data_IF_144034858205
#
_entry.id   IF_144034858205
#
_cell.length_a   1.000
_cell.length_b   1.000
_cell.length_c   1.000
_cell.angle_alpha   90.00
_cell.angle_beta   90.00
_cell.angle_gamma   90.00
#
_symmetry.space_group_name_H-M   'P 1'
#
loop_
_entity.id
_entity.type
_entity.pdbx_description
1 polymer ?
#
# COMPACT_ATOMS: atom_id res chain seq x y z
N UNK A 1 -14.39 10.62 -1.91
CA UNK A 1 -13.18 11.35 -1.46
C UNK A 1 -13.54 12.87 -2.10
N UNK A 2 -12.60 13.36 -1.52
CA UNK A 2 -12.76 15.02 -1.53
C UNK A 2 -12.64 15.52 -3.07
N UNK A 3 -11.78 14.12 -4.45
CA UNK A 3 -12.37 14.67 -5.56
C UNK A 3 -13.19 13.95 -6.36
N UNK A 4 -14.20 13.68 -5.22
CA UNK A 4 -15.57 12.85 -5.95
C UNK A 4 -15.84 11.88 -6.13
N UNK A 5 -14.86 10.36 -5.94
CA UNK A 5 -14.82 9.38 -6.71
C UNK A 5 -15.05 8.64 -5.46
N UNK A 6 -16.20 7.27 -5.81
CA UNK A 6 -16.43 6.38 -4.76
C UNK A 6 -15.28 5.53 -4.27
N UNK A 7 -14.47 5.73 -3.14
CA UNK A 7 -13.43 5.17 -2.30
C UNK A 7 -13.50 4.49 -1.02
N UNK A 8 -13.33 2.88 -1.40
CA UNK A 8 -13.48 2.38 -0.21
C UNK A 8 -11.84 1.86 0.20
N UNK A 9 -12.27 2.18 1.32
CA UNK A 9 -10.64 1.72 2.35
C UNK A 9 -10.83 0.00 3.11
N UNK A 10 -9.81 -0.44 2.24
CA UNK A 10 -9.61 -1.85 3.11
C UNK A 10 -8.46 -1.81 4.10
N UNK A 11 -8.82 -1.65 5.31
CA UNK A 11 -7.49 -2.11 6.44
C UNK A 11 -7.90 -2.60 7.65
N UNK A 12 -6.99 -2.45 8.35
CA UNK A 12 -7.15 -2.97 9.71
C UNK A 12 -6.21 -1.90 11.02
N UNK A 13 -7.39 -2.04 11.88
CA UNK A 13 -6.80 -1.30 13.16
C UNK A 13 -6.89 -2.07 14.28
N UNK A 14 -6.09 -1.21 15.49
CA UNK A 14 -6.10 -2.20 16.49
C UNK A 14 -8.10 -1.51 17.72
N UNK A 15 -8.16 -2.54 19.04
CA UNK A 15 -9.43 -1.74 19.76
C UNK A 15 -8.28 -0.76 20.30
N UNK A 16 -8.53 -0.11 20.14
CA UNK A 16 -7.27 1.19 20.94
C UNK A 16 -8.02 2.80 20.37
N UNK A 17 -7.02 3.83 21.13
CA UNK A 17 -7.98 5.35 20.96
C UNK A 17 -7.49 5.61 19.92
N UNK A 18 -6.47 5.19 19.21
CA UNK A 18 -5.68 5.39 17.62
C UNK A 18 -6.73 4.89 16.43
N UNK A 19 -7.30 3.47 16.42
CA UNK A 19 -8.38 2.83 15.96
C UNK A 19 -9.49 3.67 15.80
N UNK A 20 -9.89 3.87 17.18
CA UNK A 20 -11.38 4.66 17.28
C UNK A 20 -11.21 5.97 16.32
N UNK A 21 -10.21 7.09 16.29
CA UNK A 21 -10.03 8.34 15.88
C UNK A 21 -9.26 7.91 14.36
N UNK A 22 -8.84 6.90 14.20
CA UNK A 22 -8.74 6.51 12.72
C UNK A 22 -10.56 6.24 12.19
N UNK A 23 -11.11 5.42 12.45
CA UNK A 23 -12.18 5.33 12.20
C UNK A 23 -13.21 6.47 11.86
N UNK A 24 -13.21 7.11 13.11
CA UNK A 24 -14.24 8.50 12.73
C UNK A 24 -13.73 9.41 11.65
N UNK A 25 -12.45 9.57 11.71
CA UNK A 25 -11.57 10.41 10.70
C UNK A 25 -12.06 9.85 9.48
N UNK A 26 -12.11 8.95 9.34
CA UNK A 26 -12.17 8.25 7.68
C UNK A 26 -13.30 8.34 7.31
N UNK A 27 -14.68 8.37 8.24
CA UNK A 27 -15.85 8.39 8.09
C UNK A 27 -16.59 9.83 8.17
N UNK A 28 -16.07 10.81 8.77
CA UNK A 28 -15.56 12.31 8.52
C UNK A 28 -15.28 12.65 7.10
N UNK A 29 -14.59 12.45 6.67
CA UNK A 29 -13.68 12.27 5.05
C UNK A 29 -14.85 11.56 3.94
N UNK A 30 -15.84 10.87 4.34
CA UNK A 30 -16.96 10.24 3.47
C UNK A 30 -16.31 9.59 3.10
N UNK A 31 -15.60 8.59 3.64
CA UNK A 31 -14.92 7.55 3.45
C UNK A 31 -15.33 6.09 4.29
N UNK A 32 -15.69 4.99 3.14
CA UNK A 32 -16.31 3.73 3.82
C UNK A 32 -15.70 2.82 4.59
N UNK A 33 -15.63 2.68 5.91
CA UNK A 33 -14.71 2.16 6.88
C UNK A 33 -15.78 0.65 7.08
N UNK A 34 -16.60 0.12 6.24
CA UNK A 34 -17.34 -1.33 5.87
C UNK A 34 -16.16 -2.59 6.14
N UNK A 35 -15.19 -2.25 5.85
CA UNK A 35 -13.92 -2.90 5.07
C UNK A 35 -12.78 -2.57 5.99
N UNK A 36 -12.59 -2.10 7.04
CA UNK A 36 -11.76 -1.78 8.23
C UNK A 36 -11.69 -3.01 9.38
N UNK A 37 -11.02 -3.76 9.19
CA UNK A 37 -11.13 -4.79 10.61
C UNK A 37 -10.60 -4.35 11.91
N UNK A 38 -11.21 -4.72 13.06
CA UNK A 38 -10.79 -4.15 13.97
C UNK A 38 -9.79 -5.48 14.47
N UNK A 39 -9.04 -5.53 15.35
CA UNK A 39 -8.43 -6.44 15.66
C UNK A 39 -7.93 -6.20 17.16
N UNK A 40 -7.82 -7.64 17.71
CA UNK A 40 -7.00 -7.52 19.32
C UNK A 40 -5.79 -6.67 19.21
N UNK A 41 -5.05 -6.81 17.91
CA UNK A 41 -3.20 -5.96 17.74
C UNK A 41 -3.51 -4.56 18.06
N UNK A 42 -2.65 -3.76 18.74
CA UNK A 42 -2.33 -2.41 18.67
C UNK A 42 -2.89 -1.95 16.89
N UNK A 43 -2.95 -0.61 16.85
CA UNK A 43 -3.52 0.28 15.76
C UNK A 43 -1.97 0.50 15.38
N UNK A 44 -1.65 0.10 13.59
CA UNK A 44 -0.18 0.95 13.40
C UNK A 44 -0.39 2.76 13.44
N UNK A 45 1.19 2.97 14.35
CA UNK A 45 1.16 4.60 14.15
C UNK A 45 2.58 4.83 13.79
N UNK A 46 2.93 5.93 12.99
CA UNK A 46 3.63 6.71 12.96
C UNK A 46 4.14 7.97 13.76
N UNK A 47 5.24 8.13 13.57
CA UNK A 47 5.59 9.65 14.60
C UNK A 47 6.24 10.16 13.52
N UNK A 48 6.05 11.05 12.91
CA UNK A 48 7.16 11.67 12.12
C UNK A 48 7.83 12.78 12.40
N UNK A 49 8.93 12.69 12.63
CA UNK A 49 10.18 13.50 13.58
C UNK A 49 10.63 14.68 11.85
N UNK A 50 10.21 16.05 11.89
CA UNK A 50 10.69 17.32 11.09
C UNK A 50 11.79 17.81 11.70
N UNK A 51 12.89 17.84 10.44
CA UNK A 51 13.83 18.40 10.79
C UNK A 51 14.18 19.31 10.61
N UNK A 52 14.78 21.36 10.97
CA UNK A 52 15.02 22.23 10.44
C UNK A 52 14.93 22.52 8.79
N UNK A 53 15.81 21.35 8.29
CA UNK A 53 15.82 21.50 6.99
C UNK A 53 14.55 21.19 5.93
N UNK A 54 13.75 20.87 7.04
CA UNK A 54 12.39 20.25 6.01
C UNK A 54 12.66 18.31 6.25
N UNK A 55 13.83 17.54 6.18
CA UNK A 55 13.63 16.72 5.83
C UNK A 55 12.99 15.54 7.39
N UNK A 56 12.77 14.54 7.23
CA UNK A 56 11.40 13.43 8.12
C UNK A 56 11.87 12.38 8.51
N UNK A 57 12.29 12.23 9.54
CA UNK A 57 12.48 10.93 9.95
C UNK A 57 10.74 10.08 10.63
N UNK A 58 11.18 8.95 10.39
CA UNK A 58 9.65 8.43 10.55
C UNK A 58 10.06 6.87 12.17
N UNK A 59 9.27 6.90 13.27
CA UNK A 59 9.72 6.57 14.46
C UNK A 59 8.20 5.37 13.93
N UNK A 60 8.04 4.37 13.21
CA UNK A 60 7.12 3.47 13.12
C UNK A 60 6.60 2.42 14.23
N UNK A 61 5.51 2.47 14.73
CA UNK A 61 4.92 0.97 15.58
C UNK A 61 4.02 0.47 14.43
N UNK A 62 4.07 -0.56 14.10
CA UNK A 62 3.75 -1.97 13.38
C UNK A 62 2.94 -2.20 14.16
N UNK A 63 1.67 -2.56 13.45
CA UNK A 63 0.36 -3.06 14.36
C UNK A 63 -0.61 -3.65 13.19
N UNK A 64 -1.74 -3.57 13.72
CA UNK A 64 -2.97 -4.32 12.96
C UNK A 64 -2.91 -4.32 11.46
N UNK A 65 -2.14 -3.20 10.52
CA UNK A 65 -2.66 -2.75 9.33
C UNK A 65 -1.42 -4.04 8.37
N UNK A 66 -0.38 -4.28 9.64
CA UNK A 66 0.61 -5.18 8.48
C UNK A 66 0.12 -6.66 8.71
N UNK A 67 -0.67 -7.23 9.11
CA UNK A 67 -1.27 -8.59 9.61
C UNK A 67 -2.64 -8.61 8.43
N UNK A 68 -2.54 -7.54 7.01
CA UNK A 68 -3.56 -8.16 5.93
C UNK A 68 -2.54 -8.81 5.40
N UNK A 69 -3.81 -9.67 4.66
CA UNK A 69 -3.82 -10.74 3.40
C UNK A 69 -4.01 -10.65 2.52
N UNK A 70 -3.88 -11.45 1.29
CA UNK A 70 -4.55 -10.87 0.53
C UNK A 70 -5.92 -12.27 0.26
N UNK A 71 -6.11 -12.82 0.69
CA UNK A 71 -7.06 -13.60 0.44
C UNK A 71 -8.71 -13.53 1.57
N UNK A 72 -8.49 -12.09 2.13
CA UNK A 72 -8.88 -11.44 2.99
C UNK A 72 -9.86 -10.36 2.14
N UNK A 73 -9.39 -10.22 0.62
CA UNK A 73 -9.84 -9.27 -0.11
C UNK A 73 -10.67 -10.16 -1.53
N UNK A 74 -12.16 -10.19 -1.46
CA UNK A 74 -12.68 -11.25 -1.87
C UNK A 74 -12.71 -10.96 -3.28
N UNK A 75 -13.08 -11.79 -4.61
CA UNK A 75 -13.14 -11.23 -6.09
C UNK A 75 -14.59 -10.18 -6.14
N UNK A 76 -15.54 -10.87 -5.12
CA UNK A 76 -16.78 -9.66 -5.40
C UNK A 76 -15.97 -8.38 -5.07
N UNK A 77 -15.44 -8.53 -3.99
CA UNK A 77 -15.02 -6.43 -4.08
C UNK A 77 -14.04 -6.28 -5.01
N UNK A 78 -13.21 -7.03 -5.73
CA UNK A 78 -12.30 -6.77 -6.63
C UNK A 78 -13.29 -6.17 -7.96
N UNK A 79 -14.51 -7.19 -8.19
CA UNK A 79 -15.59 -6.95 -8.96
C UNK A 79 -16.24 -5.66 -9.31
N UNK A 80 -16.35 -5.13 -7.89
CA UNK A 80 -17.47 -3.95 -7.26
C UNK A 80 -16.61 -2.61 -8.20
N UNK A 81 -15.11 -2.09 -8.35
CA UNK A 81 -14.13 -1.10 -8.15
C UNK A 81 -13.50 -1.42 -9.40
N UNK A 82 -13.53 -0.15 -10.43
CA UNK A 82 -12.42 -0.10 -11.36
C UNK A 82 -11.27 0.02 -11.15
N UNK A 83 -10.70 0.33 -10.06
CA UNK A 83 -9.16 0.38 -9.75
C UNK A 83 -8.90 -0.22 -7.61
N UNK A 84 -8.05 -0.80 -8.05
CA UNK A 84 -7.25 -1.71 -6.50
C UNK A 84 -6.05 -0.74 -6.32
N UNK A 85 -5.95 0.26 -5.64
CA UNK A 85 -4.68 0.71 -5.09
C UNK A 85 -4.03 0.15 -3.85
N UNK A 86 -2.76 0.04 -4.02
CA UNK A 86 -2.08 -0.29 -2.59
C UNK A 86 -1.17 0.47 -2.68
N UNK A 87 -1.53 0.82 -1.39
CA UNK A 87 -0.36 2.10 -0.47
C UNK A 87 0.51 1.61 0.36
N UNK A 88 1.85 1.22 0.29
CA UNK A 88 2.60 0.95 1.30
C UNK A 88 3.02 -0.48 0.68
N UNK A 89 3.18 -0.95 0.25
CA UNK A 89 4.08 -1.69 -0.46
C UNK A 89 5.34 -2.38 -0.22
N UNK A 90 5.78 -3.38 0.37
CA UNK A 90 6.82 -3.11 0.76
C UNK A 90 7.11 -2.69 2.54
N UNK A 91 5.91 -2.61 3.14
CA UNK A 91 5.71 -2.39 3.72
C UNK A 91 4.08 -2.89 5.15
N UNK A 92 4.01 -4.28 4.25
CA UNK A 92 2.97 -4.89 4.74
C UNK A 92 3.15 -6.40 4.43
N UNK A 93 3.84 -6.87 5.96
CA UNK A 93 4.51 -8.66 5.63
C UNK A 93 3.24 -9.20 5.26
N UNK A 94 2.43 -9.40 5.91
CA UNK A 94 1.27 -10.15 5.91
C UNK A 94 0.91 -10.18 4.02
N UNK A 95 0.96 -9.37 3.55
CA UNK A 95 0.31 -9.26 1.72
C UNK A 95 1.67 -9.26 0.87
N UNK A 96 2.89 -8.49 1.27
CA UNK A 96 4.11 -8.22 0.70
C UNK A 96 4.27 -9.64 -0.23
N UNK A 97 5.17 -10.10 -1.47
CA UNK A 97 5.94 -11.01 -1.77
C UNK A 97 4.80 -12.02 -2.88
N UNK A 98 4.43 -13.06 -2.68
CA UNK A 98 3.74 -14.02 -3.07
C UNK A 98 2.07 -13.68 -2.87
N UNK A 99 1.57 -13.15 -2.00
CA UNK A 99 0.21 -12.48 -1.19
C UNK A 99 0.22 -11.25 -2.94
N UNK A 100 0.80 -10.26 -2.47
CA UNK A 100 0.15 -9.36 -3.14
C UNK A 100 0.38 -9.54 -4.46
N UNK A 101 1.41 -10.75 -5.23
CA UNK A 101 1.75 -10.82 -6.93
C UNK A 101 0.17 -11.49 -6.97
N UNK A 102 -0.53 -12.41 -6.48
CA UNK A 102 -1.79 -13.12 -6.47
C UNK A 102 -2.82 -12.55 -6.46
N UNK A 103 -2.97 -10.98 -5.52
CA UNK A 103 -3.83 -10.12 -5.34
C UNK A 103 -3.93 -8.96 -6.79
N UNK A 104 -2.82 -8.88 -7.46
CA UNK A 104 -2.53 -8.29 -8.75
C UNK A 104 -3.25 -8.79 -9.51
N UNK A 105 -2.67 -10.00 -9.49
CA UNK A 105 -3.15 -10.72 -10.72
C UNK A 105 -4.54 -11.01 -10.96
N UNK A 106 -5.43 -11.30 -9.69
CA UNK A 106 -6.51 -11.48 -9.45
C UNK A 106 -7.43 -9.89 -9.94
N UNK A 107 -6.68 -9.55 -9.55
CA UNK A 107 -7.38 -7.65 -9.98
C UNK A 107 -7.39 -8.15 -11.52
N UNK A 108 -6.20 -8.06 -11.92
CA UNK A 108 -6.35 -7.91 -13.74
C UNK A 108 -6.71 -9.23 -14.70
N UNK A 109 -7.13 -10.13 -13.70
CA UNK A 109 -8.10 -10.85 -14.48
C UNK A 109 -9.81 -11.06 -14.17
N UNK A 110 -9.66 -10.11 -13.30
CA UNK A 110 -11.45 -9.37 -12.45
C UNK A 110 -11.18 -8.21 -13.88
N UNK A 111 -10.46 -7.50 -14.64
CA UNK A 111 -10.73 -6.63 -15.65
C UNK A 111 -11.39 -5.33 -14.18
N UNK A 112 -10.24 -4.93 -12.96
CA UNK A 112 -9.88 -4.16 -12.44
C UNK A 112 -8.28 -3.57 -12.56
N UNK A 113 -8.65 -2.25 -12.45
CA UNK A 113 -7.13 -2.09 -12.80
C UNK A 113 -6.30 -1.55 -11.63
N UNK A 114 -5.03 -1.74 -11.61
CA UNK A 114 -4.21 -1.59 -10.70
C UNK A 114 -3.19 -0.82 -10.43
N UNK A 115 -3.16 -0.15 -8.95
CA UNK A 115 -1.97 1.00 -9.21
C UNK A 115 -1.18 0.53 -7.51
N UNK A 116 -0.06 1.02 -7.78
CA UNK A 116 0.62 0.57 -6.09
C UNK A 116 1.52 1.71 -5.97
N UNK A 117 1.91 2.03 -4.61
CA UNK A 117 2.84 2.77 -4.28
C UNK A 117 3.75 1.74 -3.17
N UNK A 118 4.91 2.09 -2.87
CA UNK A 118 5.30 1.61 -1.71
C UNK A 118 6.41 2.73 -0.80
N UNK A 119 6.11 2.01 0.25
CA UNK A 119 6.80 2.65 1.39
C UNK A 119 8.06 2.13 2.24
N UNK A 120 8.74 3.03 2.94
CA UNK A 120 10.11 2.60 3.59
C UNK A 120 11.45 2.80 3.08
N UNK A 121 12.24 1.65 3.74
CA UNK A 121 13.67 2.43 2.88
C UNK A 121 13.64 0.65 2.40
N UNK A 122 13.32 0.48 1.11
CA UNK A 122 13.40 -0.72 0.03
C UNK A 122 15.01 -1.21 0.27
N UNK A 123 15.08 -2.16 -0.42
CA UNK A 123 15.89 -3.69 0.09
C UNK A 123 16.03 -4.16 -1.25
N UNK A 124 17.26 -5.20 -1.65
CA UNK A 124 17.10 -5.71 -2.28
C UNK A 124 16.33 -7.04 -2.20
N UNK A 125 16.11 -7.35 -0.89
CA UNK A 125 15.31 -7.96 -0.30
C UNK A 125 13.74 -7.81 -0.74
N UNK A 126 13.43 -6.60 -0.43
CA UNK A 126 11.83 -5.97 -1.08
C UNK A 126 11.74 -5.80 -2.30
N UNK A 127 12.83 -5.28 -3.51
CA UNK A 127 13.04 -5.43 -4.95
C UNK A 127 12.27 -6.94 -5.19
N UNK A 128 13.32 -8.09 -4.62
CA UNK A 128 12.97 -9.38 -5.15
C UNK A 128 11.58 -9.87 -4.93
N UNK A 129 11.19 -9.25 -3.71
CA UNK A 129 9.23 -10.04 -3.54
C UNK A 129 8.37 -8.78 -4.67
N UNK A 130 8.84 -7.86 -4.68
CA UNK A 130 7.73 -7.30 -5.38
C UNK A 130 8.03 -6.99 -6.88
N UNK A 131 9.16 -7.58 -7.69
CA UNK A 131 9.61 -7.96 -8.92
C UNK A 131 8.47 -8.85 -9.75
N UNK A 132 7.84 -9.82 -9.32
CA UNK A 132 7.29 -10.46 -9.75
C UNK A 132 6.18 -10.09 -9.52
N UNK A 133 5.20 -8.81 -8.71
CA UNK A 133 3.93 -8.16 -8.91
C UNK A 133 3.83 -7.45 -10.01
N UNK A 134 4.97 -6.97 -10.43
CA UNK A 134 4.81 -5.88 -11.56
C UNK A 134 4.03 -6.28 -12.84
N UNK A 135 3.93 -7.07 -13.50
CA UNK A 135 3.49 -7.45 -14.41
C UNK A 135 2.15 -7.76 -14.86
N UNK A 136 1.58 -7.51 -13.55
CA UNK A 136 -0.18 -6.96 -13.02
C UNK A 136 -0.21 -6.01 -12.94
N UNK A 137 0.46 -5.16 -12.63
CA UNK A 137 0.25 -3.58 -12.53
C UNK A 137 0.41 -3.10 -13.72
N UNK A 138 -0.89 -2.24 -13.35
CA UNK A 138 -1.01 -0.78 -14.70
C UNK A 138 -0.11 0.59 -14.40
N UNK A 139 -0.03 0.48 -12.89
CA UNK A 139 0.40 1.87 -12.55
C UNK A 139 1.44 1.94 -11.12
N UNK A 140 2.89 1.96 -11.59
CA UNK A 140 3.72 2.05 -10.47
C UNK A 140 3.81 3.32 -10.07
N UNK A 141 3.66 3.37 -8.71
CA UNK A 141 3.75 5.09 -8.48
C UNK A 141 4.91 5.61 -7.35
N UNK A 142 6.38 4.45 -7.48
CA UNK A 142 6.96 5.18 -6.46
C UNK A 142 7.81 6.22 -6.26
N UNK A 143 8.26 6.80 -5.70
CA UNK A 143 9.22 8.29 -5.12
C UNK A 143 10.44 7.83 -6.40
N UNK A 144 11.11 9.23 -6.86
CA UNK A 144 12.37 9.06 -7.69
C UNK A 144 13.50 8.27 -6.68
N UNK A 145 13.44 8.64 -5.51
CA UNK A 145 14.67 7.43 -4.72
C UNK A 145 14.25 6.15 -4.55
N UNK A 146 12.77 5.72 -4.12
CA UNK A 146 12.86 4.16 -3.66
C UNK A 146 12.92 3.83 -5.76
N UNK A 147 12.59 4.35 -6.51
CA UNK A 147 12.81 3.80 -7.96
C UNK A 147 14.26 3.39 -8.35
N UNK A 148 14.81 4.64 -7.91
CA UNK A 148 16.59 4.32 -8.07
C UNK A 148 17.16 3.15 -7.12
N UNK A 149 16.76 3.31 -5.65
CA UNK A 149 17.23 2.49 -5.16
C UNK A 149 16.57 0.80 -5.07
N UNK A 150 15.63 0.88 -5.43
CA UNK A 150 15.30 -0.50 -5.96
C UNK A 150 15.68 -1.18 -7.25
N UNK A 151 15.65 -0.12 -8.21
CA UNK A 151 16.16 -0.71 -9.31
C UNK A 151 17.86 -0.84 -9.52
N UNK A 152 18.55 0.00 -8.81
CA UNK A 152 19.75 0.29 -8.75
C UNK A 152 20.33 1.00 -9.94
N UNK A 153 19.42 1.88 -9.94
CA UNK A 153 20.03 3.01 -11.15
C UNK A 153 20.29 3.74 -10.82
N UNK A 154 20.72 4.93 -11.20
CA UNK A 154 21.84 5.91 -11.35
C UNK A 154 21.12 7.37 -11.26
N UNK A 155 19.99 7.47 -12.09
CA UNK A 155 18.91 8.15 -11.99
C UNK A 155 17.41 7.87 -12.08
N UNK A 156 16.53 9.00 -11.98
CA UNK A 156 15.00 8.61 -12.08
C UNK A 156 14.51 7.87 -13.45
N UNK A 157 15.13 8.87 -14.32
CA UNK A 157 14.44 8.42 -16.12
C UNK A 157 15.11 6.71 -16.18
N UNK A 158 16.38 6.47 -15.77
CA UNK A 158 16.52 5.07 -15.81
C UNK A 158 16.12 4.28 -14.99
N UNK A 159 15.76 4.60 -13.82
CA UNK A 159 14.54 3.90 -12.84
C UNK A 159 13.24 3.74 -13.36
N UNK A 160 13.18 4.86 -14.20
CA UNK A 160 11.59 4.10 -15.05
C UNK A 160 11.34 3.81 -16.00
N UNK A 161 12.62 3.39 -16.65
CA UNK A 161 13.00 2.73 -18.19
C UNK A 161 13.01 1.02 -17.60
N UNK A 162 13.56 0.70 -16.45
CA UNK A 162 13.96 -0.71 -15.64
C UNK A 162 12.53 -0.62 -15.57
N UNK A 163 11.84 -0.31 -15.03
CA UNK A 163 10.27 -0.75 -14.49
C UNK A 163 9.49 -0.90 -15.82
N UNK A 164 9.37 0.01 -16.36
CA UNK A 164 8.92 0.04 -18.19
C UNK A 164 8.81 -1.50 -18.76
N UNK A 165 9.82 -1.73 -18.81
CA UNK A 165 10.12 -3.17 -19.03
C UNK A 165 10.02 -4.41 -18.42
N UNK A 166 9.13 -4.07 -17.28
CA UNK A 166 9.36 -5.29 -16.32
C UNK A 166 7.44 -5.87 -16.41
#
# INVERSE_FOLDING_TARGET
SALGTETTLYSAVGEDAFGAFALDYAEKLGVSTQWIKTTDGPTSVTAVLIHPDGERSFVVQRGASHELKERQISDDLLRKYDLLYIGSACGIPGLDGEGLTKLLHRAKVLDCKTAMDITGNPTRRSAAQLLPALPNLDFFLPSAYEAMDLSGRDSPGKAADYFHEK
#
